data_IF_004427992445
#
_entry.id   IF_004427992445
#
_cell.length_a   1.000
_cell.length_b   1.000
_cell.length_c   1.000
_cell.angle_alpha   90.00
_cell.angle_beta   90.00
_cell.angle_gamma   90.00
#
_symmetry.space_group_name_H-M   'P 1'
#
loop_
_entity.id
_entity.type
_entity.pdbx_description
1 polymer ?
#
# COMPACT_ATOMS: atom_id res chain seq x y z
N UNK A 1 28.66 -8.83 7.50
CA UNK A 1 28.51 -10.06 7.66
C UNK A 1 27.66 -10.71 6.98
N UNK A 2 27.63 -11.92 6.42
CA UNK A 2 26.56 -12.77 5.24
C UNK A 2 25.86 -13.10 6.09
N UNK A 3 25.38 -13.81 6.92
CA UNK A 3 23.96 -14.28 7.77
C UNK A 3 23.12 -13.40 8.18
N UNK A 4 23.39 -11.72 8.29
CA UNK A 4 22.42 -10.68 8.46
C UNK A 4 22.20 -10.40 6.76
N UNK A 5 22.82 -10.29 5.89
CA UNK A 5 22.54 -10.39 4.61
C UNK A 5 21.74 -11.44 3.94
N UNK A 6 21.39 -12.24 4.23
CA UNK A 6 20.85 -13.66 3.83
C UNK A 6 19.46 -12.96 4.73
N UNK A 7 19.71 -12.76 5.80
CA UNK A 7 18.06 -12.65 6.74
C UNK A 7 17.50 -11.23 6.08
N UNK A 8 18.55 -10.18 5.48
CA UNK A 8 17.43 -9.17 4.78
C UNK A 8 17.45 -9.46 3.26
N UNK A 9 17.83 -10.66 2.91
CA UNK A 9 17.27 -11.18 1.06
C UNK A 9 16.13 -12.03 1.34
N UNK A 10 15.88 -12.65 2.56
CA UNK A 10 15.04 -13.49 3.08
C UNK A 10 13.95 -12.76 3.19
N UNK A 11 13.90 -11.93 4.23
CA UNK A 11 12.88 -10.53 4.05
C UNK A 11 12.47 -10.12 3.68
N UNK A 12 13.35 -9.55 2.26
CA UNK A 12 13.03 -9.00 1.45
C UNK A 12 12.24 -9.61 0.32
N UNK A 13 12.23 -10.74 -0.35
CA UNK A 13 11.43 -11.75 -0.66
C UNK A 13 10.41 -12.01 -0.39
N UNK A 14 10.07 -12.27 0.80
CA UNK A 14 9.06 -12.51 1.43
C UNK A 14 8.57 -11.35 1.78
N UNK A 15 8.77 -10.22 2.02
CA UNK A 15 7.68 -8.91 1.88
C UNK A 15 7.81 -8.71 -0.29
N UNK A 16 8.68 -9.00 -0.94
CA UNK A 16 7.74 -8.68 -1.71
C UNK A 16 6.43 -9.96 -2.01
N UNK A 17 6.65 -11.13 -2.11
CA UNK A 17 5.37 -12.03 -2.13
C UNK A 17 4.51 -11.71 -1.24
N UNK A 18 4.12 -11.20 -0.16
CA UNK A 18 3.24 -10.46 0.79
C UNK A 18 2.44 -9.51 0.09
N UNK A 19 3.54 -8.69 -0.39
CA UNK A 19 2.61 -7.38 -1.27
C UNK A 19 1.96 -7.56 -2.32
N UNK A 20 2.48 -8.68 -3.02
CA UNK A 20 1.99 -8.79 -4.27
C UNK A 20 0.56 -9.25 -4.09
N UNK A 21 0.13 -10.01 -2.97
CA UNK A 21 -0.90 -10.91 -2.42
C UNK A 21 -1.85 -9.91 -2.10
N UNK A 22 -1.34 -9.04 -0.78
CA UNK A 22 -2.04 -7.72 -0.26
C UNK A 22 -2.72 -6.61 -1.23
N UNK A 23 -1.72 -6.17 -2.13
CA UNK A 23 -1.71 -5.42 -3.23
C UNK A 23 -3.30 -6.01 -4.24
N UNK A 24 -2.79 -7.22 -4.55
CA UNK A 24 -3.41 -7.75 -5.72
C UNK A 24 -4.95 -8.48 -4.78
N UNK A 25 -4.96 -8.36 -3.71
CA UNK A 25 -6.63 -8.43 -2.77
C UNK A 25 -7.33 -6.88 -2.93
N UNK A 26 -6.55 -5.73 -2.36
CA UNK A 26 -6.81 -4.72 -2.48
C UNK A 26 -7.40 -4.08 -3.91
N UNK A 27 -6.25 -4.08 -5.24
CA UNK A 27 -6.95 -3.54 -6.24
C UNK A 27 -8.18 -4.69 -6.90
N UNK A 28 -7.86 -5.93 -6.85
CA UNK A 28 -9.63 -6.54 -6.92
C UNK A 28 -10.92 -6.24 -6.36
N UNK A 29 -10.70 -6.00 -4.90
CA UNK A 29 -11.73 -4.93 -4.65
C UNK A 29 -11.65 -3.72 -5.14
N UNK A 30 -10.63 -2.73 -5.44
CA UNK A 30 -11.13 -1.97 -5.82
C UNK A 30 -11.68 -1.53 -7.15
N UNK A 31 -11.17 -2.64 -7.91
CA UNK A 31 -11.76 -3.01 -9.01
C UNK A 31 -13.05 -3.53 -9.72
N UNK A 32 -13.41 -4.17 -8.73
CA UNK A 32 -14.76 -4.70 -8.36
C UNK A 32 -15.64 -3.78 -7.59
N UNK A 33 -15.47 -2.58 -6.69
CA UNK A 33 -15.81 -1.50 -6.74
C UNK A 33 -16.11 -0.62 -8.05
N UNK A 34 -15.07 -0.16 -8.97
CA UNK A 34 -15.08 0.43 -10.22
C UNK A 34 -16.21 0.09 -10.92
N UNK A 35 -16.39 -1.69 -11.45
CA UNK A 35 -16.89 -2.59 -11.78
C UNK A 35 -18.46 -2.31 -11.53
N UNK A 36 -18.78 -2.62 -10.63
CA UNK A 36 -20.40 -2.63 -9.75
C UNK A 36 -20.74 -1.09 -9.57
N UNK A 37 -19.76 -0.11 -9.41
CA UNK A 37 -20.74 1.70 -9.07
C UNK A 37 -19.97 2.30 -9.95
N UNK A 38 -19.26 2.03 -10.69
CA UNK A 38 -18.49 3.05 -12.18
C UNK A 38 -17.45 3.97 -11.18
N UNK A 39 -17.86 4.35 -9.78
CA UNK A 39 -17.24 5.17 -8.80
C UNK A 39 -15.45 5.18 -8.89
N UNK A 40 -14.72 6.31 -9.39
CA UNK A 40 -13.23 6.52 -9.32
C UNK A 40 -12.76 7.25 -8.00
N UNK A 41 -13.68 8.38 -7.85
CA UNK A 41 -13.25 8.89 -6.96
C UNK A 41 -13.71 8.80 -5.50
N UNK A 42 -12.97 9.06 -4.68
CA UNK A 42 -12.68 8.63 -3.19
C UNK A 42 -14.37 9.57 -2.58
N UNK A 43 -14.24 10.71 -3.26
CA UNK A 43 -14.74 11.60 -2.62
C UNK A 43 -16.80 11.13 -3.16
N UNK A 44 -16.54 10.54 -3.94
CA UNK A 44 -18.00 10.09 -4.27
C UNK A 44 -18.35 9.02 -3.46
N UNK A 45 -17.70 8.78 -3.32
CA UNK A 45 -18.37 6.72 -2.33
C UNK A 45 -18.28 7.42 -0.84
N UNK A 46 -19.63 5.78 -0.07
CA UNK A 46 -19.36 6.17 1.43
C UNK A 46 -20.76 4.91 1.47
N UNK A 47 -20.58 4.49 2.58
CA UNK A 47 -21.64 3.64 3.02
C UNK A 47 -21.86 2.09 2.36
N UNK A 48 -20.43 1.80 1.36
CA UNK A 48 -19.99 0.97 0.30
C UNK A 48 -20.66 -0.61 1.08
N UNK A 49 -20.40 -0.83 2.32
CA UNK A 49 -20.79 -1.90 3.14
C UNK A 49 -22.24 -2.21 3.24
N UNK A 50 -22.72 -1.67 3.14
CA UNK A 50 -24.24 -1.83 2.80
C UNK A 50 -24.67 -2.42 1.72
N UNK A 51 -24.04 -1.82 0.39
CA UNK A 51 -24.04 -2.36 -1.02
C UNK A 51 -23.45 -3.99 -1.38
N UNK A 52 -22.19 -3.58 -0.52
CA UNK A 52 -20.77 -4.77 -1.29
C UNK A 52 -20.97 -4.92 0.08
N UNK A 53 -21.05 -6.27 0.73
CA UNK A 53 -20.67 -6.22 1.91
C UNK A 53 -19.71 -7.55 1.81
N UNK A 54 -19.53 -8.13 0.64
CA UNK A 54 -18.34 -8.98 0.80
C UNK A 54 -17.29 -8.70 0.38
N UNK A 55 -17.62 -7.39 -0.35
CA UNK A 55 -16.16 -6.71 -1.15
C UNK A 55 -15.36 -5.96 0.00
N UNK A 56 -16.64 -5.44 0.41
CA UNK A 56 -15.98 -4.75 1.94
C UNK A 56 -15.48 -5.61 3.20
N UNK A 57 -15.84 -7.00 3.40
CA UNK A 57 -15.12 -7.69 4.50
C UNK A 57 -13.64 -8.10 3.45
N UNK A 58 -13.21 -8.73 2.44
CA UNK A 58 -12.41 -9.08 1.32
C UNK A 58 -11.19 -7.66 1.85
N UNK A 59 -11.73 -6.70 0.81
CA UNK A 59 -11.09 -5.57 1.30
C UNK A 59 -10.59 -4.99 2.26
N UNK A 60 -11.56 -5.43 3.70
CA UNK A 60 -10.60 -5.19 4.84
C UNK A 60 -9.86 -6.12 5.22
N UNK A 61 -9.65 -7.27 4.79
CA UNK A 61 -8.59 -8.02 5.39
C UNK A 61 -7.29 -7.87 4.31
N UNK A 62 -7.68 -7.00 3.23
CA UNK A 62 -6.59 -6.56 2.61
C UNK A 62 -5.69 -5.70 3.38
N UNK A 63 -6.70 -4.59 3.60
CA UNK A 63 -6.22 -3.12 4.65
C UNK A 63 -5.71 -3.51 5.76
N UNK A 64 -6.40 -4.40 6.59
CA UNK A 64 -5.59 -4.88 7.36
C UNK A 64 -3.91 -5.97 7.29
N UNK A 65 -4.14 -6.26 6.62
CA UNK A 65 -2.66 -6.81 5.93
C UNK A 65 -1.72 -6.15 5.20
N UNK A 66 -1.85 -5.11 4.40
CA UNK A 66 -0.93 -4.01 4.19
C UNK A 66 -0.45 -3.51 5.46
N UNK A 67 -1.33 -2.88 6.28
CA UNK A 67 -0.98 -2.00 7.52
C UNK A 67 -0.85 -2.87 8.46
N UNK A 68 0.26 -3.98 8.58
CA UNK A 68 0.79 -4.99 9.06
C UNK A 68 0.38 -5.14 10.74
N UNK A 69 -0.93 -5.56 10.32
CA UNK A 69 -1.67 -6.04 11.42
C UNK A 69 -1.74 -7.69 11.92
N UNK A 70 -1.37 -7.94 13.04
CA UNK A 70 -1.31 -9.56 13.28
C UNK A 70 -3.00 -9.89 13.16
N UNK A 71 -3.45 -11.22 12.37
CA UNK A 71 -2.22 -12.61 12.27
C UNK A 71 -1.72 -12.28 10.72
N UNK A 72 -1.63 -11.27 10.33
CA UNK A 72 -1.99 -11.30 8.43
C UNK A 72 -1.02 -11.39 8.05
N UNK A 73 -0.10 -11.63 7.03
CA UNK A 73 1.16 -11.57 6.21
C UNK A 73 1.63 -10.75 6.26
N UNK A 74 1.62 -9.20 6.17
CA UNK A 74 2.06 -8.30 6.10
C UNK A 74 3.06 -7.78 7.50
N UNK A 75 2.25 -8.13 8.44
CA UNK A 75 3.14 -8.02 9.53
C UNK A 75 4.40 -8.79 9.64
N UNK A 76 4.02 -10.54 9.74
CA UNK A 76 5.32 -10.73 9.08
C UNK A 76 6.62 -10.20 8.79
N UNK A 77 6.05 -10.10 7.20
CA UNK A 77 7.18 -9.69 6.81
C UNK A 77 7.67 -8.33 7.36
N UNK A 78 7.11 -7.24 7.62
CA UNK A 78 7.40 -6.29 8.36
C UNK A 78 8.72 -6.18 8.96
N UNK A 79 8.02 -7.14 10.17
CA UNK A 79 9.03 -7.77 11.54
C UNK A 79 10.17 -8.37 10.95
N UNK A 80 10.19 -9.42 9.95
CA UNK A 80 11.48 -9.73 9.46
C UNK A 80 12.09 -8.72 8.92
N UNK A 81 11.48 -7.84 8.33
CA UNK A 81 12.76 -6.54 7.77
C UNK A 81 13.19 -5.94 8.80
N UNK A 82 12.31 -5.34 9.92
CA UNK A 82 13.22 -4.63 11.37
C UNK A 82 13.62 -5.36 11.95
N UNK A 83 13.95 -7.14 12.32
CA UNK A 83 14.72 -7.86 12.38
C UNK A 83 16.17 -8.02 11.73
N UNK A 84 16.08 -7.88 10.29
CA UNK A 84 17.65 -7.58 9.37
C UNK A 84 18.09 -6.22 10.03
N UNK A 85 17.59 -5.23 9.78
CA UNK A 85 17.85 -4.17 10.27
C UNK A 85 18.34 -3.75 11.60
N UNK A 86 18.03 -4.69 12.43
CA UNK A 86 18.03 -4.48 13.85
C UNK A 86 19.41 -5.10 14.40
N UNK A 87 19.66 -6.22 13.19
CA UNK A 87 21.10 -6.92 13.45
C UNK A 87 22.15 -6.17 12.89
N UNK A 88 22.14 -4.20 12.94
CA UNK A 88 22.99 -3.59 12.69
C UNK A 88 24.22 -3.39 13.70
N UNK A 89 23.98 -3.65 14.71
CA UNK A 89 25.26 -3.42 15.84
C UNK A 89 26.56 -4.78 15.17
N UNK A 90 25.99 -5.96 14.66
CA UNK A 90 26.59 -7.24 14.11
C UNK A 90 28.02 -6.43 12.96
N UNK A 91 27.40 -5.51 12.46
CA UNK A 91 27.91 -4.88 10.92
C UNK A 91 29.26 -4.18 11.18
N UNK A 92 30.52 -4.46 10.54
CA UNK A 92 31.54 -4.20 10.67
C UNK A 92 32.06 -2.55 9.75
N UNK A 93 30.95 -2.24 9.18
CA UNK A 93 31.06 -1.15 8.45
C UNK A 93 30.32 -0.13 9.42
N UNK A 94 31.06 1.14 10.00
CA UNK A 94 30.52 1.98 10.99
C UNK A 94 29.29 2.96 9.88
N UNK A 95 29.72 3.17 8.55
CA UNK A 95 28.55 4.13 8.17
C UNK A 95 26.94 2.63 7.91
N UNK A 96 27.45 2.12 7.50
CA UNK A 96 26.05 0.97 7.39
C UNK A 96 25.28 1.16 8.34
N UNK A 97 26.45 0.79 9.22
CA UNK A 97 25.79 0.50 10.95
C UNK A 97 24.81 1.48 11.44
N UNK A 98 25.25 2.73 11.16
CA UNK A 98 24.89 4.33 11.25
C UNK A 98 23.48 4.12 10.43
N UNK A 99 23.37 3.89 9.25
CA UNK A 99 22.51 4.17 8.21
C UNK A 99 20.95 3.00 8.69
N UNK A 100 21.07 1.78 9.21
CA UNK A 100 20.26 1.01 9.38
C UNK A 100 18.71 1.32 10.39
N UNK A 101 19.65 1.95 11.46
CA UNK A 101 18.21 2.53 12.49
C UNK A 101 17.51 3.85 11.34
N UNK A 102 17.80 4.72 10.56
CA UNK A 102 17.47 5.58 10.06
C UNK A 102 16.44 4.78 8.92
N UNK A 103 17.21 3.51 8.09
CA UNK A 103 16.70 2.84 7.84
C UNK A 103 15.04 2.20 8.08
N UNK A 104 15.19 1.94 9.78
CA UNK A 104 14.04 1.47 10.08
C UNK A 104 12.79 2.42 10.46
N UNK A 105 13.66 3.39 11.14
CA UNK A 105 12.87 4.26 11.60
C UNK A 105 11.68 4.98 10.25
N UNK A 106 12.29 4.99 8.65
CA UNK A 106 11.43 5.48 7.69
C UNK A 106 10.94 4.28 7.29
N UNK A 107 10.63 2.89 7.53
CA UNK A 107 10.07 1.45 7.44
C UNK A 107 8.88 2.22 8.62
N UNK A 108 9.09 2.41 9.47
CA UNK A 108 8.13 2.94 10.58
C UNK A 108 7.47 3.66 10.20
N UNK A 109 7.79 4.82 9.68
CA UNK A 109 6.79 5.79 9.15
C UNK A 109 6.07 5.83 8.09
N UNK A 110 6.62 4.91 6.78
CA UNK A 110 5.58 4.49 5.64
C UNK A 110 4.94 3.38 6.27
N UNK A 111 5.31 2.74 7.72
CA UNK A 111 3.73 1.86 8.41
C UNK A 111 2.47 2.48 8.32
N UNK A 112 3.21 3.38 9.04
CA UNK A 112 2.14 4.49 9.83
C UNK A 112 1.41 5.75 8.98
N UNK A 113 1.81 5.92 8.25
CA UNK A 113 1.70 6.25 6.67
C UNK A 113 0.59 5.60 6.15
N UNK A 114 0.69 4.30 5.74
CA UNK A 114 0.03 3.36 5.28
C UNK A 114 -1.44 2.69 6.08
N UNK A 115 -1.09 2.80 7.22
CA UNK A 115 -2.23 2.43 8.28
C UNK A 115 -2.71 3.24 8.38
N UNK A 116 -3.12 4.87 7.90
CA UNK A 116 -3.50 6.23 8.05
C UNK A 116 -4.63 6.21 6.77
N UNK A 117 -3.42 6.23 5.40
CA UNK A 117 -4.22 5.67 4.37
C UNK A 117 -5.15 4.81 4.20
N UNK A 118 -5.19 3.68 4.92
CA UNK A 118 -6.21 2.66 4.92
C UNK A 118 -7.24 2.45 5.45
N UNK A 119 -6.99 3.26 6.91
CA UNK A 119 -8.11 3.98 7.24
C UNK A 119 -8.87 4.83 6.88
N UNK A 120 -8.25 5.52 6.10
CA UNK A 120 -9.09 6.89 5.37
C UNK A 120 -10.24 6.18 3.96
N UNK A 121 -8.95 5.27 3.11
CA UNK A 121 -9.69 4.61 2.57
C UNK A 121 -11.38 3.74 3.08
N UNK A 122 -10.72 3.01 3.52
CA UNK A 122 -11.70 1.91 3.92
C UNK A 122 -13.38 2.49 5.06
N UNK A 123 -12.28 3.65 5.86
CA UNK A 123 -13.74 4.66 6.49
C UNK A 123 -14.60 5.37 5.80
N UNK A 124 -13.79 6.24 4.53
CA UNK A 124 -14.85 6.90 3.69
C UNK A 124 -15.16 6.00 2.32
N UNK A 125 -14.89 5.35 2.21
CA UNK A 125 -15.54 4.17 1.08
C UNK A 125 -16.47 3.62 1.46
N UNK A 126 -16.29 2.58 2.33
CA UNK A 126 -17.10 1.58 2.91
C UNK A 126 -18.33 2.36 4.49
N UNK A 127 -17.36 2.99 5.24
CA UNK A 127 -18.32 3.86 5.90
C UNK A 127 -19.49 4.86 5.87
N UNK A 128 -20.07 5.07 6.89
CA UNK A 128 -20.72 6.62 6.81
C UNK A 128 -22.04 6.06 6.03
N UNK A 129 -22.76 7.05 5.23
CA UNK A 129 -23.79 6.87 4.45
C UNK A 129 -23.50 6.84 3.40
N UNK A 130 -24.29 6.19 2.68
CA UNK A 130 -24.16 6.90 0.54
C UNK A 130 -24.25 8.02 0.13
N UNK A 131 -23.01 8.42 -0.87
CA UNK A 131 -22.91 9.98 -1.05
C UNK A 131 -23.80 9.75 -2.71
N UNK A 132 -24.10 10.69 -2.85
CA UNK A 132 -24.95 11.02 -4.02
C UNK A 132 -23.89 11.07 -5.31
N UNK A 133 -23.41 10.45 -6.11
CA UNK A 133 -22.03 10.53 -7.12
C UNK A 133 -21.85 12.21 -7.90
N UNK A 134 -21.26 12.81 -7.64
CA UNK A 134 -21.04 14.39 -8.54
C UNK A 134 -21.34 14.34 -10.06
N UNK A 135 -20.92 13.16 -10.34
CA UNK A 135 -22.21 12.71 -12.23
C UNK A 135 -22.33 11.49 -11.90
N UNK A 136 -23.45 11.69 -12.83
CA UNK A 136 -24.70 10.67 -12.98
C UNK A 136 -23.68 9.97 -13.80
N UNK A 137 -23.18 9.23 -13.71
CA UNK A 137 -22.98 7.75 -14.17
C UNK A 137 -24.07 6.55 -14.31
N UNK A 138 -24.36 5.78 -15.58
CA UNK A 138 -25.60 4.85 -15.06
C UNK A 138 -24.90 3.67 -14.36
N UNK A 139 -25.63 3.37 -13.32
CA UNK A 139 -24.76 2.23 -12.69
C UNK A 139 -24.57 0.74 -13.21
N UNK A 140 -23.72 0.44 -13.58
CA UNK A 140 -23.63 -0.84 -14.79
C UNK A 140 -24.36 -2.35 -13.70
N UNK A 141 -23.89 -2.38 -12.69
CA UNK A 141 -24.50 -3.80 -12.12
C UNK A 141 -24.61 -2.93 -10.17
N UNK A 142 -25.74 -2.73 -9.74
CA UNK A 142 -26.27 -2.02 -8.31
C UNK A 142 -25.84 -3.15 -7.45
N UNK A 143 -25.22 -4.15 -7.82
CA UNK A 143 -24.48 -5.17 -6.39
C UNK A 143 -23.58 -5.55 -6.09
N UNK A 144 -22.97 -6.06 -5.31
CA UNK A 144 -21.99 -6.82 -4.79
C UNK A 144 -20.80 -7.45 -5.71
N UNK A 145 -19.61 -8.01 -5.79
CA UNK A 145 -19.06 -8.51 -7.08
C UNK A 145 -19.65 -9.80 -7.22
N UNK A 146 -19.34 -10.07 -8.80
CA UNK A 146 -19.64 -10.87 -9.61
C UNK A 146 -18.62 -12.79 -8.53
N UNK A 147 -19.22 -13.55 -8.94
CA UNK A 147 -19.06 -15.28 -8.43
C UNK A 147 -17.16 -14.70 -8.60
N UNK A 148 -17.10 -14.69 -9.78
CA UNK A 148 -15.19 -15.09 -10.08
C UNK A 148 -13.96 -14.04 -9.52
N UNK A 149 -15.23 -12.60 -8.97
CA UNK A 149 -14.39 -11.56 -8.21
C UNK A 149 -14.06 -11.81 -7.21
N UNK A 150 -15.22 -12.45 -6.49
CA UNK A 150 -15.12 -12.95 -4.79
C UNK A 150 -14.48 -14.40 -4.47
N UNK A 151 -14.24 -14.88 -5.85
CA UNK A 151 -12.93 -16.47 -5.83
C UNK A 151 -11.69 -15.80 -5.78
N UNK A 152 -11.48 -14.86 -6.67
CA UNK A 152 -10.14 -13.79 -6.32
C UNK A 152 -9.77 -13.63 -5.37
N UNK A 153 -10.65 -12.57 -4.77
CA UNK A 153 -10.83 -11.81 -3.58
C UNK A 153 -10.48 -12.93 -2.68
N UNK A 154 -11.00 -13.84 -1.87
CA UNK A 154 -11.29 -15.31 -0.87
C UNK A 154 -9.97 -15.67 -1.14
N UNK A 155 -9.34 -15.95 -2.49
CA UNK A 155 -8.39 -16.79 -2.69
C UNK A 155 -7.26 -15.49 -1.85
N UNK A 156 -6.87 -14.93 -2.35
CA UNK A 156 -5.57 -13.70 -1.69
C UNK A 156 -6.17 -13.51 -0.23
N UNK A 157 -7.21 -12.93 -0.26
CA UNK A 157 -7.61 -12.89 1.55
C UNK A 157 -6.95 -13.87 2.20
N UNK A 158 -7.15 -15.35 2.20
CA UNK A 158 -6.78 -16.56 2.42
C UNK A 158 -5.67 -17.00 2.11
N UNK A 159 -4.69 -16.25 1.02
CA UNK A 159 -3.18 -16.58 0.63
C UNK A 159 -2.42 -15.19 2.31
N UNK A 160 -3.67 -14.08 2.60
CA UNK A 160 -2.95 -13.52 3.61
C UNK A 160 -2.69 -14.01 4.82
N UNK A 161 -3.92 -14.94 5.27
CA UNK A 161 -3.59 -15.94 6.16
C UNK A 161 -2.73 -16.84 6.68
N UNK A 162 -2.92 -17.35 5.53
CA UNK A 162 -2.00 -18.91 5.25
C UNK A 162 -0.46 -18.00 5.36
N UNK A 163 0.29 -17.28 4.23
CA UNK A 163 1.08 -16.88 4.66
C UNK A 163 1.58 -15.82 6.51
N UNK A 164 0.60 -15.43 7.34
CA UNK A 164 0.71 -14.83 8.23
C UNK A 164 1.18 -16.06 8.97
N UNK A 165 -0.18 -17.10 9.49
CA UNK A 165 -0.19 -17.66 10.16
C UNK A 165 1.26 -19.13 10.25
N UNK A 166 1.77 -19.27 9.15
CA UNK A 166 2.53 -20.79 8.58
C UNK A 166 3.55 -19.76 8.25
N UNK A 167 4.14 -18.92 8.38
CA UNK A 167 5.33 -18.19 7.70
C UNK A 167 6.44 -18.75 7.34
N UNK A 168 6.96 -20.18 8.41
CA UNK A 168 8.47 -20.85 8.59
C UNK A 168 8.24 -21.77 7.50
N UNK A 169 7.08 -22.07 7.06
CA UNK A 169 7.06 -23.00 5.80
C UNK A 169 7.56 -22.42 4.33
N UNK A 170 7.40 -21.16 4.51
CA UNK A 170 7.83 -20.17 3.02
C UNK A 170 8.95 -20.04 3.39
N UNK A 171 9.57 -19.34 4.85
CA UNK A 171 10.86 -19.07 4.96
C UNK A 171 11.92 -20.20 4.41
N UNK A 172 11.90 -21.47 4.91
CA UNK A 172 12.29 -22.12 4.59
C UNK A 172 12.65 -22.95 3.13
N UNK A 173 11.46 -22.83 2.44
CA UNK A 173 11.57 -22.30 0.77
C UNK A 173 12.53 -21.65 0.68
N UNK A 174 11.98 -20.17 1.10
CA UNK A 174 12.83 -18.96 0.50
C UNK A 174 14.65 -19.45 1.02
N UNK A 175 14.58 -20.00 1.93
CA UNK A 175 15.75 -20.13 2.48
C UNK A 175 16.83 -21.02 1.48
N UNK A 176 16.29 -21.95 0.60
CA UNK A 176 16.87 -22.40 -0.16
C UNK A 176 17.62 -21.22 -1.43
N UNK A 177 17.00 -20.77 -1.76
CA UNK A 177 16.93 -19.16 -2.03
C UNK A 177 18.31 -18.49 -1.76
N UNK A 178 18.18 -18.56 -0.51
CA UNK A 178 19.33 -17.87 0.28
C UNK A 178 20.87 -18.43 0.23
N UNK A 179 20.44 -19.92 0.48
CA UNK A 179 21.56 -20.61 0.36
C UNK A 179 22.49 -20.65 -1.17
N UNK A 180 21.27 -21.13 -2.22
CA UNK A 180 21.99 -20.71 -3.93
C UNK A 180 22.77 -20.04 -4.05
N UNK A 181 22.32 -18.72 -3.19
CA UNK A 181 22.68 -17.16 -4.35
C UNK A 181 24.01 -16.87 -3.13
N UNK A 182 23.94 -16.91 -2.02
CA UNK A 182 25.38 -16.51 -0.93
C UNK A 182 25.77 -17.31 -0.22
N UNK A 183 25.50 -18.89 -0.49
CA UNK A 183 26.28 -20.01 0.02
C UNK A 183 26.04 -19.81 1.63
N UNK A 184 25.08 -19.48 2.30
CA UNK A 184 24.59 -19.26 3.82
C UNK A 184 23.14 -19.01 3.31
N UNK A 185 22.95 -19.70 4.79
CA UNK A 185 21.15 -19.98 5.16
C UNK A 185 21.07 -18.75 6.52
N UNK A 186 19.70 -19.46 6.77
CA UNK A 186 19.43 -19.01 8.14
C UNK A 186 20.01 -19.94 9.13
N UNK A 187 20.07 -19.57 10.43
CA UNK A 187 20.57 -19.84 11.66
C UNK A 187 19.83 -21.63 11.91
N UNK A 188 20.70 -22.21 12.20
CA UNK A 188 20.28 -23.51 12.66
C UNK A 188 19.15 -23.28 13.46
N UNK A 189 19.02 -23.03 14.56
CA UNK A 189 17.72 -22.50 15.28
C UNK A 189 16.68 -21.81 14.94
N UNK A 190 17.18 -21.07 13.61
CA UNK A 190 15.83 -20.67 12.96
C UNK A 190 15.29 -22.20 11.99
N UNK A 191 15.61 -22.84 11.77
CA UNK A 191 15.53 -23.82 10.80
C UNK A 191 15.14 -25.19 11.76
N UNK A 192 15.68 -25.20 13.37
CA UNK A 192 15.01 -26.49 14.11
C UNK A 192 13.33 -25.76 14.84
N UNK A 193 13.41 -24.70 14.88
CA UNK A 193 12.46 -24.04 15.33
C UNK A 193 10.71 -24.79 14.93
N UNK A 194 10.17 -24.67 15.72
CA UNK A 194 8.41 -25.41 15.43
C UNK A 194 7.68 -24.42 14.28
N UNK A 195 6.86 -25.20 13.51
CA UNK A 195 5.98 -24.22 12.55
C UNK A 195 5.49 -23.36 13.05
N UNK A 196 5.26 -23.49 14.67
CA UNK A 196 4.27 -22.73 15.46
C UNK A 196 4.76 -21.47 16.25
N UNK A 197 6.88 -21.53 16.06
CA UNK A 197 7.78 -20.33 16.51
C UNK A 197 8.24 -19.50 15.37
N UNK A 198 8.22 -18.61 14.86
CA UNK A 198 8.94 -17.64 14.11
C UNK A 198 10.41 -17.15 15.18
N UNK A 199 11.67 -17.75 15.17
CA UNK A 199 12.81 -17.29 15.42
C UNK A 199 13.53 -17.13 14.21
N UNK A 200 13.77 -15.86 13.83
CA UNK A 200 14.60 -15.02 12.76
C UNK A 200 16.39 -15.21 13.07
N UNK A 201 16.70 -14.99 14.26
CA UNK A 201 17.77 -14.95 14.53
C UNK A 201 18.37 -15.83 16.01
N UNK A 202 18.07 -15.78 16.96
CA UNK A 202 18.39 -16.22 18.43
C UNK A 202 17.11 -16.36 19.09
N UNK A 203 16.36 -16.91 19.32
CA UNK A 203 15.22 -17.92 20.58
C UNK A 203 15.14 -16.34 21.47
N UNK A 204 16.28 -15.94 22.47
CA UNK A 204 16.40 -14.93 23.64
C UNK A 204 16.07 -13.82 22.88
N UNK A 205 16.25 -13.48 21.95
CA UNK A 205 15.81 -11.84 21.45
C UNK A 205 14.71 -11.75 21.09
N UNK A 206 14.55 -12.34 20.09
CA UNK A 206 12.96 -11.49 19.30
C UNK A 206 11.98 -12.66 18.35
N UNK A 207 11.89 -13.77 19.41
CA UNK A 207 10.57 -14.98 18.81
C UNK A 207 9.02 -14.60 18.85
N UNK A 208 8.60 -15.13 18.42
CA UNK A 208 7.09 -14.63 17.91
C UNK A 208 6.15 -15.88 17.03
N UNK A 209 5.06 -16.21 18.01
CA UNK A 209 4.14 -17.24 17.79
C UNK A 209 3.06 -16.40 17.22
N UNK A 210 3.12 -16.60 15.64
CA UNK A 210 2.06 -16.24 14.74
C UNK A 210 0.20 -16.72 15.55
N UNK A 211 0.52 -17.98 16.08
CA UNK A 211 -0.76 -18.65 16.34
C UNK A 211 -1.35 -17.85 17.86
N UNK A 212 -0.40 -18.30 18.64
CA UNK A 212 0.01 -17.93 20.00
C UNK A 212 -1.63 -16.28 19.78
N UNK A 213 -0.22 -15.27 19.24
CA UNK A 213 -0.66 -14.16 19.40
C UNK A 213 -1.80 -13.80 19.03
N UNK A 214 -2.43 -14.32 17.40
CA UNK A 214 -4.02 -14.51 17.51
C UNK A 214 -5.15 -15.31 18.35
N UNK A 215 -4.79 -16.62 18.99
CA UNK A 215 -5.36 -16.92 19.98
C UNK A 215 -5.50 -15.59 21.45
N UNK A 216 -4.46 -14.93 21.87
CA UNK A 216 -4.38 -13.78 22.68
C UNK A 216 -5.26 -12.78 22.27
N UNK A 217 -4.98 -12.25 20.95
CA UNK A 217 -6.10 -11.12 20.50
C UNK A 217 -7.35 -11.42 20.75
N UNK A 218 -8.01 -12.62 20.03
CA UNK A 218 -8.91 -13.14 19.92
C UNK A 218 -9.80 -13.60 21.61
N UNK A 219 -9.02 -14.14 22.44
CA UNK A 219 -9.37 -14.32 23.79
C UNK A 219 -9.66 -12.75 24.55
N UNK A 220 -8.43 -11.70 24.21
CA UNK A 220 -8.91 -10.55 25.23
C UNK A 220 -9.92 -9.96 24.34
N UNK A 221 -9.88 -9.91 22.93
CA UNK A 221 -11.34 -9.31 22.35
C UNK A 221 -12.77 -10.00 23.34
N UNK A 222 -12.59 -11.21 22.85
CA UNK A 222 -13.48 -12.02 23.70
C UNK A 222 -14.57 -11.71 25.02
N UNK A 223 -12.97 -11.33 25.59
CA UNK A 223 -13.15 -11.13 27.14
C UNK A 223 -13.73 -10.21 27.30
N UNK A 224 -13.18 -9.17 26.63
CA UNK A 224 -13.38 -7.31 26.74
C UNK A 224 -14.85 -7.46 26.41
N UNK A 225 -15.45 -8.15 25.21
CA UNK A 225 -16.66 -8.51 24.76
C UNK A 225 -17.86 -8.71 25.68
N UNK A 226 -17.36 -9.92 26.54
CA UNK A 226 -18.36 -10.61 27.26
C UNK A 226 -17.92 -9.56 28.70
N UNK A 227 -16.86 -9.19 29.14
CA UNK A 227 -17.23 -7.73 30.29
C UNK A 227 -17.91 -6.84 30.00
N UNK A 228 -17.98 -6.37 28.87
CA UNK A 228 -19.00 -5.05 28.46
C UNK A 228 -20.38 -5.75 28.55
N UNK A 229 -20.53 -6.92 27.83
CA UNK A 229 -22.13 -7.60 28.05
C UNK A 229 -22.35 -7.23 29.49
N UNK A 230 -21.51 -8.18 30.35
CA UNK A 230 -21.72 -8.35 31.86
C UNK A 230 -21.90 -7.60 32.64
N UNK A 231 -21.14 -6.50 32.64
CA UNK A 231 -20.93 -5.09 33.22
C UNK A 231 -22.06 -4.20 33.14
N UNK A 232 -21.94 -3.81 31.36
CA UNK A 232 -23.05 -2.68 31.15
C UNK A 232 -24.62 -3.84 30.64
N UNK A 233 -25.31 -3.88 31.32
CA UNK A 233 -26.62 -3.91 30.96
C UNK A 233 -27.39 -3.10 30.57
N UNK A 234 -27.10 -1.96 30.20
CA UNK A 234 -28.04 -0.71 29.28
C UNK A 234 -28.98 -1.25 27.94
N UNK A 235 -30.36 -0.94 28.02
CA UNK A 235 -31.00 -1.27 26.96
C UNK A 235 -30.59 -0.32 26.18
N UNK A 236 -29.91 -1.06 25.20
CA UNK A 236 -29.38 -0.70 24.09
C UNK A 236 -30.78 0.01 23.26
N UNK A 237 -30.89 1.37 22.76
CA UNK A 237 -31.82 1.68 22.18
C UNK A 237 -31.25 2.67 20.86
N UNK A 238 -32.14 1.57 19.86
CA UNK A 238 -31.73 2.45 18.61
C UNK A 238 -32.40 3.83 18.38
N UNK A 239 -31.57 4.80 18.51
CA UNK A 239 -32.28 6.06 18.35
C UNK A 239 -31.00 6.51 16.79
N UNK A 240 -31.69 7.74 16.88
CA UNK A 240 -30.39 8.69 15.56
C UNK A 240 -29.33 8.77 16.25
N UNK A 241 -28.04 8.77 15.60
CA UNK A 241 -27.08 9.56 15.96
C UNK A 241 -27.30 11.06 16.42
N UNK A 242 -26.10 11.12 17.16
CA UNK A 242 -26.19 12.24 18.32
C UNK A 242 -25.40 13.36 16.71
N UNK A 243 -26.55 14.35 16.47
CA UNK A 243 -26.57 15.55 15.46
C UNK A 243 -26.17 16.60 16.29
N UNK A 244 -25.31 16.81 17.20
CA UNK A 244 -25.00 18.20 17.89
C UNK A 244 -26.22 19.16 18.17
N UNK A 245 -27.41 18.72 17.97
CA UNK A 245 -28.27 19.57 17.62
C UNK A 245 -28.86 20.03 16.24
N UNK A 246 -28.51 19.04 14.86
CA UNK A 246 -29.29 19.36 13.73
C UNK A 246 -29.74 18.39 13.11
N UNK A 247 -31.43 18.57 12.78
CA UNK A 247 -31.93 17.74 13.09
C UNK A 247 -32.02 16.70 11.56
N UNK A 248 -31.36 17.03 10.64
CA UNK A 248 -30.96 16.95 9.03
C UNK A 248 -29.88 16.64 8.50
N UNK A 249 -28.76 15.77 9.38
CA UNK A 249 -27.81 15.66 8.68
C UNK A 249 -28.18 14.58 7.01
N UNK A 250 -27.08 15.73 6.77
CA UNK A 250 -27.41 14.85 4.95
C UNK A 250 -25.64 14.07 4.36
N UNK A 251 -25.88 13.54 3.79
CA UNK A 251 -24.30 13.00 3.02
C UNK A 251 -23.34 13.55 2.66
N UNK A 252 -23.64 14.98 2.84
CA UNK A 252 -22.69 16.57 2.46
C UNK A 252 -22.39 16.55 3.80
N UNK A 253 -22.70 16.43 5.40
CA UNK A 253 -21.97 16.82 6.20
C UNK A 253 -20.97 15.85 6.50
N UNK A 254 -20.74 14.56 5.98
CA UNK A 254 -19.21 13.85 6.49
C UNK A 254 -18.33 14.10 5.91
N UNK A 255 -17.50 13.63 6.61
CA UNK A 255 -15.76 13.84 6.46
C UNK A 255 -16.04 13.59 5.04
N UNK A 256 -14.63 14.30 4.03
CA UNK A 256 -14.51 14.10 2.95
C UNK A 256 -13.12 13.42 2.77
N UNK A 257 -12.98 12.66 1.24
CA UNK A 257 -11.24 12.00 1.71
C UNK A 257 -10.45 13.07 1.59
N UNK A 258 -10.71 14.74 1.19
CA UNK A 258 -10.21 15.44 1.28
C UNK A 258 -9.74 15.91 3.02
N UNK A 259 -10.85 15.96 3.43
CA UNK A 259 -10.89 16.51 5.10
C UNK A 259 -10.16 16.23 5.83
N UNK A 260 -10.19 14.22 5.41
CA UNK A 260 -9.76 13.32 6.72
C UNK A 260 -8.01 13.29 6.20
N UNK A 261 -7.74 13.47 5.37
CA UNK A 261 -6.16 13.76 4.98
C UNK A 261 -5.39 15.18 4.86
N UNK A 262 -6.57 16.09 5.30
CA UNK A 262 -6.06 17.63 5.77
C UNK A 262 -4.99 17.76 6.77
N UNK A 263 -4.46 16.98 7.88
CA UNK A 263 -3.12 17.37 8.61
C UNK A 263 -2.30 16.55 8.07
N UNK A 264 -2.20 16.04 7.67
CA UNK A 264 -1.19 15.37 6.56
C UNK A 264 -0.74 16.08 5.69
N UNK A 265 -1.41 16.02 4.74
CA UNK A 265 -1.45 17.80 3.58
C UNK A 265 -0.66 18.88 4.21
N UNK A 266 -1.09 19.57 4.90
CA UNK A 266 -0.44 20.49 5.93
C UNK A 266 0.80 20.70 6.12
N UNK A 267 1.70 19.27 7.39
CA UNK A 267 2.62 18.90 7.17
C UNK A 267 3.49 18.33 5.93
N UNK A 268 2.96 17.67 5.14
CA UNK A 268 3.83 17.39 3.67
C UNK A 268 3.73 18.79 2.33
N UNK A 269 2.79 19.95 2.56
CA UNK A 269 2.31 20.73 1.81
C UNK A 269 3.54 21.43 1.10
N UNK A 270 4.87 21.73 1.71
CA UNK A 270 5.83 22.27 0.88
C UNK A 270 6.65 21.14 0.17
N UNK A 271 6.16 19.83 -0.29
CA UNK A 271 6.36 19.12 -0.77
C UNK A 271 5.83 19.04 -2.08
N UNK A 272 4.31 19.54 -2.11
CA UNK A 272 3.52 19.34 -2.88
C UNK A 272 2.89 20.64 -3.79
N UNK A 273 2.66 21.12 -4.99
CA UNK A 273 1.95 22.13 -5.59
C UNK A 273 0.43 21.64 -5.04
N UNK A 274 -0.37 22.91 -4.59
CA UNK A 274 -1.97 22.54 -4.32
C UNK A 274 -2.17 23.95 -4.50
N UNK A 275 -3.03 23.36 -5.49
CA UNK A 275 -4.33 24.47 -5.93
C UNK A 275 -5.47 24.33 -4.97
N UNK A 276 -6.11 25.32 -4.39
CA UNK A 276 -7.14 25.26 -3.43
C UNK A 276 -8.29 26.07 -3.98
N UNK A 277 -9.54 25.75 -4.56
CA UNK A 277 -10.41 26.58 -4.80
C UNK A 277 -11.24 26.58 -3.52
N UNK A 278 -11.96 27.90 -3.04
CA UNK A 278 -12.59 27.87 -1.43
C UNK A 278 -13.59 28.47 -1.79
N UNK A 279 -14.83 27.79 -1.80
CA UNK A 279 -16.06 28.74 -2.18
C UNK A 279 -16.66 30.16 -0.96
N UNK A 280 -16.74 31.02 -1.76
CA UNK A 280 -17.62 32.19 -0.81
C UNK A 280 -18.54 32.27 -0.24
N UNK A 281 -18.53 32.50 1.31
CA UNK A 281 -19.65 32.66 2.61
C UNK A 281 -20.75 32.65 1.57
N UNK A 282 -21.27 33.56 0.34
CA UNK A 282 -22.26 33.61 -0.02
C UNK A 282 -22.49 32.64 -1.81
N UNK A 283 -21.76 31.73 -1.66
CA UNK A 283 -22.04 30.97 -2.90
C UNK A 283 -23.07 29.90 -2.65
N UNK A 284 -24.22 30.03 -3.22
CA UNK A 284 -25.65 29.45 -3.66
C UNK A 284 -25.25 28.42 -3.92
N UNK A 285 -24.24 27.57 -4.78
CA UNK A 285 -23.39 26.09 -4.47
C UNK A 285 -22.12 25.91 -4.25
N UNK A 286 -22.12 25.97 -2.64
CA UNK A 286 -20.50 25.86 -2.34
C UNK A 286 -19.98 25.17 -2.86
N UNK A 287 -19.01 25.10 -3.69
CA UNK A 287 -17.58 23.61 -4.11
C UNK A 287 -16.58 23.78 -3.58
N UNK A 288 -15.63 22.87 -2.71
CA UNK A 288 -14.57 22.86 -2.75
C UNK A 288 -13.67 21.96 -4.02
N UNK A 289 -12.74 22.54 -4.64
CA UNK A 289 -11.77 22.05 -5.51
C UNK A 289 -10.58 22.15 -4.91
N UNK A 290 -9.67 20.92 -4.94
CA UNK A 290 -8.59 20.39 -4.74
C UNK A 290 -7.61 20.23 -5.40
N UNK A 291 -6.39 20.63 -6.28
CA UNK A 291 -5.52 19.49 -7.12
C UNK A 291 -4.10 19.62 -6.40
N UNK A 292 -3.46 18.22 -6.06
CA UNK A 292 -2.53 18.32 -5.70
C UNK A 292 -1.69 17.40 -6.77
N UNK A 293 -0.82 18.52 -7.11
CA UNK A 293 0.57 17.99 -7.83
C UNK A 293 1.97 17.99 -7.77
N UNK A 294 3.20 17.07 -8.02
CA UNK A 294 4.04 16.81 -7.08
C UNK A 294 4.90 17.58 -8.21
N UNK A 295 5.48 18.42 -7.68
CA UNK A 295 6.39 19.12 -7.54
C UNK A 295 7.66 18.83 -8.08
N UNK A 296 8.20 17.60 -8.07
CA UNK A 296 9.52 17.08 -8.45
C UNK A 296 9.46 16.50 -9.86
N UNK A 297 8.05 16.56 -10.77
CA UNK A 297 7.59 16.22 -11.75
C UNK A 297 7.78 17.50 -13.18
N UNK A 298 7.98 18.95 -12.27
CA UNK A 298 7.92 19.96 -12.54
C UNK A 298 9.37 20.38 -13.05
N UNK A 299 10.37 19.82 -11.91
CA UNK A 299 11.98 20.00 -11.47
C UNK A 299 12.75 19.02 -12.12
N UNK A 300 11.65 17.61 -12.12
CA UNK A 300 13.43 16.10 -12.87
C UNK A 300 12.36 15.76 -13.87
N UNK A 301 11.55 15.30 -14.23
CA UNK A 301 10.75 14.65 -14.95
C UNK A 301 10.48 15.62 -16.37
N UNK A 302 9.41 16.94 -16.60
CA UNK A 302 9.79 17.61 -17.23
C UNK A 302 10.88 18.14 -18.10
N UNK A 303 11.92 18.99 -17.35
CA UNK A 303 12.79 19.37 -18.31
C UNK A 303 13.25 18.21 -18.89
N UNK A 304 13.81 16.63 -18.69
CA UNK A 304 13.94 15.73 -19.19
C UNK A 304 13.20 15.15 -20.80
N UNK A 305 11.83 15.85 -20.09
CA UNK A 305 11.15 15.21 -21.43
C UNK A 305 11.33 16.30 -22.21
N UNK A 306 11.32 17.28 -21.94
CA UNK A 306 11.35 18.42 -22.98
C UNK A 306 12.92 18.69 -23.71
N UNK A 307 14.24 18.16 -22.90
CA UNK A 307 15.41 18.05 -23.71
C UNK A 307 15.35 16.85 -24.57
N UNK A 308 14.26 15.53 -24.00
CA UNK A 308 14.06 14.69 -25.32
C UNK A 308 13.33 14.87 -26.17
N UNK A 309 12.41 15.70 -26.03
CA UNK A 309 11.68 16.57 -27.51
C UNK A 309 12.32 17.33 -28.19
N UNK A 310 13.25 18.12 -27.73
CA UNK A 310 14.68 19.04 -28.44
C UNK A 310 15.36 18.16 -29.42
N UNK A 311 15.89 17.08 -28.80
CA UNK A 311 17.26 16.17 -29.40
C UNK A 311 15.93 15.56 -30.61
N UNK A 312 15.12 14.80 -30.59
CA UNK A 312 14.00 14.59 -31.51
C UNK A 312 14.05 15.40 -32.38
N UNK A 313 13.45 16.26 -32.50
CA UNK A 313 13.20 17.43 -33.09
C UNK A 313 13.99 18.05 -33.89
N UNK A 314 15.37 17.93 -33.85
CA UNK A 314 16.66 18.43 -34.15
C UNK A 314 16.87 16.65 -34.62
N UNK A 315 16.98 15.47 -34.16
CA UNK A 315 17.10 14.75 -35.41
C UNK A 315 16.27 14.39 -36.64
N UNK A 316 15.23 15.13 -36.37
CA UNK A 316 13.94 14.91 -37.30
C UNK A 316 14.60 15.63 -38.86
N UNK A 317 14.96 16.66 -38.43
CA UNK A 317 15.84 17.60 -39.35
C UNK A 317 16.69 16.91 -40.13
N UNK A 318 17.53 15.80 -39.81
CA UNK A 318 18.48 15.01 -40.44
C UNK A 318 17.73 13.92 -41.61
N UNK A 319 15.87 14.07 -41.60
CA UNK A 319 15.11 13.69 -42.58
C UNK A 319 14.44 14.52 -43.76
N UNK A 320 14.95 15.24 -44.24
CA UNK A 320 14.74 16.07 -45.20
C UNK A 320 14.05 15.71 -46.81
N UNK A 321 13.75 14.16 -46.47
CA UNK A 321 13.28 13.73 -48.17
C UNK A 321 14.32 13.91 -49.14
N UNK A 322 15.42 14.90 -49.04
CA UNK A 322 15.95 14.74 -50.62
C UNK A 322 17.20 13.62 -50.46
N UNK A 323 17.36 12.72 -51.32
CA UNK A 323 17.85 11.42 -51.28
C UNK A 323 19.61 11.91 -51.60
N UNK A 324 19.77 13.14 -51.79
CA UNK A 324 21.07 13.71 -51.97
C UNK A 324 21.64 13.96 -50.73
N UNK A 325 21.13 14.43 -50.07
CA UNK A 325 21.50 14.26 -48.47
C UNK A 325 21.81 13.23 -47.49
N UNK A 326 20.82 12.07 -47.77
CA UNK A 326 21.37 11.06 -47.50
C UNK A 326 22.05 10.07 -48.30
N UNK A 327 22.91 10.33 -49.18
CA UNK A 327 23.90 9.79 -49.87
C UNK A 327 24.95 10.42 -49.10
N UNK A 328 25.62 11.79 -48.88
CA UNK A 328 26.45 12.74 -48.32
C UNK A 328 26.50 11.85 -47.00
N UNK A 329 25.48 12.49 -45.91
CA UNK A 329 25.37 11.54 -44.54
C UNK A 329 26.47 10.01 -44.67
N UNK A 330 25.89 8.81 -45.61
CA UNK A 330 26.41 7.71 -45.60
C UNK A 330 27.27 7.69 -46.10
N UNK A 331 28.20 8.74 -47.00
CA UNK A 331 29.35 8.48 -47.59
C UNK A 331 30.96 9.56 -46.48
N UNK A 332 30.22 10.52 -45.62
CA UNK A 332 30.56 11.17 -44.47
C UNK A 332 30.78 9.67 -43.31
N UNK A 333 29.47 9.09 -43.09
CA UNK A 333 29.58 7.84 -42.19
C UNK A 333 30.84 6.90 -42.47
N UNK A 334 31.10 6.83 -43.65
CA UNK A 334 31.62 5.56 -44.18
C UNK A 334 33.42 6.22 -44.40
N UNK A 335 33.31 7.88 -44.01
CA UNK A 335 34.56 8.21 -44.03
C UNK A 335 34.93 8.01 -42.49
N UNK A 336 34.28 8.31 -41.54
CA UNK A 336 34.30 8.71 -40.56
C UNK A 336 34.41 7.25 -39.65
N UNK A 337 33.88 5.75 -40.14
CA UNK A 337 34.44 4.22 -39.87
C UNK A 337 35.62 4.36 -40.18
N UNK A 338 35.86 4.43 -41.13
CA UNK A 338 37.37 4.69 -42.07
C UNK A 338 38.14 5.16 -41.06
N UNK A 339 37.71 5.69 -40.47
CA UNK A 339 39.31 6.78 -39.45
C UNK A 339 39.32 6.00 -38.76
N UNK A 340 37.81 5.70 -37.79
CA UNK A 340 38.06 5.33 -36.37
C UNK A 340 38.55 3.56 -36.53
N UNK A 341 38.09 3.10 -37.55
CA UNK A 341 38.36 1.58 -37.95
C UNK A 341 40.04 1.35 -37.92
N UNK A 342 40.78 1.74 -38.73
CA UNK A 342 42.36 2.15 -38.74
C UNK A 342 43.17 1.80 -37.38
#
# INVERSE_FOLDING_TARGET
>A
HPAAGVLGLIAGLYHTLNHAVFKGLLFLGAGSILHSTGLRNLNDMGGLVHSMPKTAFYFLIGALAISALPPLNGFVSEWLTFQAALQAPLLANDVVRSLLPLFAATLALAGALTAMCFVKVYGIAFLGRPREPAHHTPVPHGGDASGMERYGMAWLAAACFVLGLFPTSFLLMLNRIGVSLTGQGLSEEALESSWLWLVPTAADEASYSPIIFLVVIVAVTLLAFLLVRRFYHGRVRFADPWDCGFPEQTSRMQDTADAFGQSIRHVFGPLYRMQRDLPGPDDPAPRYFLKIEDRHWYWLYLPVARAAEFVSSKVALLQHGRISIYLLYSFITLIALLVFVR
#
